data_IF_999758079861
#
_entry.id   IF_999758079861
#
_cell.length_a   1.000
_cell.length_b   1.000
_cell.length_c   1.000
_cell.angle_alpha   90.00
_cell.angle_beta   90.00
_cell.angle_gamma   90.00
#
_symmetry.space_group_name_H-M   'P 1'
#
loop_
_entity.id
_entity.type
_entity.pdbx_description
1 polymer ?
#
# COMPACT_ATOMS: atom_id res chain seq x y z
N UNK A 1 -33.62 17.67 24.38
CA UNK A 1 -32.97 18.89 23.31
C UNK A 1 -31.83 18.21 22.34
N UNK A 2 -31.95 18.02 21.19
CA UNK A 2 -31.33 17.91 19.99
C UNK A 2 -30.49 19.02 19.31
N UNK A 3 -29.18 19.17 19.62
CA UNK A 3 -28.48 20.19 18.61
C UNK A 3 -28.07 19.41 17.21
N UNK A 4 -27.98 20.28 16.26
CA UNK A 4 -27.92 20.00 14.77
C UNK A 4 -26.33 20.52 14.19
N UNK A 5 -25.83 20.00 13.09
CA UNK A 5 -25.33 20.79 12.08
C UNK A 5 -23.64 21.44 13.25
N UNK A 6 -22.55 21.50 12.37
CA UNK A 6 -22.20 21.14 11.09
C UNK A 6 -20.56 19.91 10.96
N UNK A 7 -20.62 18.94 10.60
CA UNK A 7 -19.39 18.13 10.69
C UNK A 7 -19.80 16.61 8.97
N UNK A 8 -19.40 17.14 7.95
CA UNK A 8 -18.77 16.61 6.79
C UNK A 8 -18.62 15.33 6.51
N UNK A 9 -19.24 14.48 7.25
CA UNK A 9 -19.13 12.95 6.37
C UNK A 9 -19.19 13.19 5.27
N UNK A 10 -18.63 12.45 4.12
CA UNK A 10 -18.26 12.15 2.94
C UNK A 10 -18.34 11.03 2.09
N UNK A 11 -19.85 9.96 2.39
CA UNK A 11 -20.14 9.55 0.59
C UNK A 11 -19.77 10.07 -0.20
N UNK A 12 -19.11 8.82 -1.33
CA UNK A 12 -18.62 7.64 -1.17
C UNK A 12 -18.12 7.14 -2.61
N UNK A 13 -17.39 5.64 -2.50
CA UNK A 13 -17.01 5.62 -3.55
C UNK A 13 -17.59 3.83 -4.20
N UNK A 14 -17.93 3.51 -4.88
CA UNK A 14 -18.81 2.20 -5.83
C UNK A 14 -17.90 0.71 -5.15
N UNK A 15 -18.77 0.03 -4.92
CA UNK A 15 -18.24 -1.37 -4.35
C UNK A 15 -17.33 -1.87 -5.07
N UNK A 16 -16.52 -3.11 -4.51
CA UNK A 16 -16.12 -4.04 -5.66
C UNK A 16 -14.59 -4.79 -4.88
N UNK A 17 -13.73 -3.53 -4.74
CA UNK A 17 -12.69 -3.90 -4.26
C UNK A 17 -12.25 -3.56 -3.13
N UNK A 18 -11.31 -4.37 -2.37
CA UNK A 18 -10.46 -4.03 -1.03
C UNK A 18 -9.08 -3.32 -1.38
N UNK A 19 -10.16 -1.65 -1.50
CA UNK A 19 -8.64 -0.60 -1.13
C UNK A 19 -7.88 -0.70 -0.17
N UNK A 20 -6.52 -1.26 -0.40
CA UNK A 20 -5.44 -1.51 0.48
C UNK A 20 -5.62 -0.25 1.20
N UNK A 21 -5.94 1.05 1.27
CA UNK A 21 -5.60 2.35 1.54
C UNK A 21 -6.82 2.42 2.44
N UNK A 22 -7.64 1.59 2.82
CA UNK A 22 -8.55 2.42 2.51
C UNK A 22 -9.47 1.02 4.45
N UNK A 23 -9.86 1.27 5.43
CA UNK A 23 -10.75 0.92 7.12
C UNK A 23 -11.71 0.50 6.60
N UNK A 24 -12.29 -0.83 6.91
CA UNK A 24 -13.52 -1.08 6.84
C UNK A 24 -14.44 -0.80 8.42
N UNK A 25 -14.47 0.51 8.32
CA UNK A 25 -15.24 1.57 9.39
C UNK A 25 -16.59 1.03 9.69
N UNK A 26 -17.04 0.75 11.29
CA UNK A 26 -17.94 0.54 11.62
C UNK A 26 -18.89 2.25 11.72
N UNK A 27 -20.18 2.31 11.77
CA UNK A 27 -20.27 3.60 11.71
C UNK A 27 -20.92 3.84 13.38
N UNK A 28 -19.78 3.62 14.37
CA UNK A 28 -20.19 3.90 15.84
C UNK A 28 -19.27 4.70 16.15
N UNK A 29 -19.53 6.12 16.44
CA UNK A 29 -19.04 7.08 17.56
C UNK A 29 -18.68 6.65 18.70
N UNK A 30 -17.45 6.23 19.24
CA UNK A 30 -16.87 6.36 20.55
C UNK A 30 -16.34 7.37 21.07
N UNK A 31 -16.80 7.70 22.40
CA UNK A 31 -16.25 8.70 23.16
C UNK A 31 -14.51 8.71 23.19
N UNK A 32 -13.73 9.47 23.04
CA UNK A 32 -12.47 9.76 23.43
C UNK A 32 -11.69 9.40 24.40
N UNK A 33 -10.79 7.98 24.74
CA UNK A 33 -10.47 7.88 25.95
C UNK A 33 -8.82 8.03 26.03
N UNK A 34 -8.40 8.37 26.73
CA UNK A 34 -6.32 8.49 26.47
C UNK A 34 -5.82 6.87 27.08
N UNK A 35 -6.69 6.51 27.71
CA UNK A 35 -6.42 5.10 28.08
C UNK A 35 -7.55 4.22 28.30
N UNK A 36 -7.37 2.78 27.96
CA UNK A 36 -8.46 1.81 28.10
C UNK A 36 -8.40 0.28 28.68
N UNK A 37 -9.12 0.20 29.71
CA UNK A 37 -8.71 -1.11 30.13
C UNK A 37 -9.32 -2.87 29.30
N UNK A 38 -8.38 -3.45 29.28
CA UNK A 38 -8.65 -4.66 28.69
C UNK A 38 -10.39 -5.25 28.97
N UNK A 39 -10.90 -4.82 29.91
CA UNK A 39 -12.66 -5.33 30.59
C UNK A 39 -13.31 -4.54 29.65
N UNK A 40 -13.04 -3.01 29.64
CA UNK A 40 -13.25 -2.24 28.68
C UNK A 40 -13.55 -2.75 27.70
N UNK A 41 -12.14 -3.10 26.94
CA UNK A 41 -12.30 -3.30 25.26
C UNK A 41 -12.99 -4.62 25.21
N UNK A 42 -12.77 -5.46 25.94
CA UNK A 42 -13.44 -6.86 25.87
C UNK A 42 -15.29 -6.99 25.96
N UNK A 43 -15.59 -5.82 27.00
CA UNK A 43 -17.07 -5.11 26.83
C UNK A 43 -17.67 -4.90 25.74
N UNK A 44 -16.90 -4.02 24.69
CA UNK A 44 -17.07 -2.67 23.53
C UNK A 44 -16.99 -4.35 22.57
N UNK A 45 -16.46 -5.30 22.36
CA UNK A 45 -16.35 -6.62 21.66
C UNK A 45 -17.45 -7.37 21.64
N UNK A 46 -17.56 -7.58 22.94
CA UNK A 46 -18.67 -8.43 23.17
C UNK A 46 -20.14 -8.26 22.56
N UNK A 47 -20.24 -6.92 23.23
CA UNK A 47 -21.30 -6.01 22.41
C UNK A 47 -21.24 -5.76 20.93
N UNK A 48 -20.57 -5.66 20.31
CA UNK A 48 -20.12 -5.60 18.80
C UNK A 48 -20.16 -6.46 18.30
N UNK A 49 -19.92 -7.74 18.66
CA UNK A 49 -20.30 -9.24 18.14
C UNK A 49 -21.69 -9.52 18.16
N UNK A 50 -22.34 -8.96 18.93
CA UNK A 50 -23.68 -9.26 19.85
C UNK A 50 -24.79 -8.58 18.40
N UNK A 51 -24.43 -7.47 18.24
CA UNK A 51 -25.23 -6.61 17.34
C UNK A 51 -24.60 -6.49 15.99
N UNK A 52 -23.28 -7.31 15.25
CA UNK A 52 -22.73 -7.53 14.61
C UNK A 52 -23.55 -7.49 12.89
N UNK A 53 -25.21 -7.87 12.94
CA UNK A 53 -25.90 -7.94 11.95
C UNK A 53 -26.46 -6.52 12.20
N UNK A 54 -26.25 -5.78 12.73
CA UNK A 54 -26.91 -4.13 12.62
C UNK A 54 -25.87 -2.94 12.40
N UNK A 55 -24.79 -3.26 13.10
CA UNK A 55 -23.92 -2.77 12.78
C UNK A 55 -23.34 -2.27 10.82
N UNK A 56 -23.47 -1.23 10.61
CA UNK A 56 -23.07 -0.84 9.07
C UNK A 56 -21.57 -0.45 8.95
N UNK A 57 -20.92 -1.33 8.20
CA UNK A 57 -19.37 -0.82 8.03
C UNK A 57 -19.33 0.09 6.41
N UNK A 58 -18.26 0.76 6.43
CA UNK A 58 -17.98 1.50 5.49
C UNK A 58 -16.56 1.69 5.10
N UNK A 59 -16.25 1.93 4.07
CA UNK A 59 -14.93 2.07 3.72
C UNK A 59 -14.35 3.46 3.66
N UNK A 60 -13.31 3.95 4.91
CA UNK A 60 -13.28 5.50 5.14
C UNK A 60 -11.82 5.48 5.07
N UNK A 61 -10.90 6.26 5.05
CA UNK A 61 -9.60 6.70 5.65
C UNK A 61 -9.62 7.06 6.81
N UNK A 62 -8.40 6.68 7.22
CA UNK A 62 -8.05 7.78 9.24
C UNK A 62 -6.94 8.26 8.54
N UNK A 63 -6.66 9.68 9.28
CA UNK A 63 -5.31 10.14 8.92
C UNK A 63 -4.95 10.78 10.37
N UNK A 64 -4.21 10.70 10.75
CA UNK A 64 -3.25 11.65 11.85
C UNK A 64 -4.57 11.53 13.37
N UNK A 65 -4.83 10.18 13.79
CA UNK A 65 -5.66 10.22 14.47
C UNK A 65 -5.75 10.78 15.93
N UNK A 66 -6.40 11.39 16.42
CA UNK A 66 -6.16 12.61 17.75
C UNK A 66 -5.81 11.59 19.16
N UNK A 67 -4.99 11.73 19.97
CA UNK A 67 -5.01 10.73 21.19
C UNK A 67 -6.35 10.95 22.17
N UNK A 68 -6.56 9.64 22.09
CA UNK A 68 -7.88 8.44 22.63
C UNK A 68 -8.87 8.26 21.52
N UNK A 69 -8.65 8.43 20.40
CA UNK A 69 -9.70 8.51 19.20
C UNK A 69 -9.70 6.78 19.73
N UNK A 70 -10.85 5.97 19.80
CA UNK A 70 -11.67 4.66 19.41
C UNK A 70 -12.16 4.61 18.08
N UNK A 71 -11.94 3.36 17.46
CA UNK A 71 -13.25 3.05 16.25
C UNK A 71 -12.89 1.37 16.53
N UNK A 72 -13.87 0.56 15.93
CA UNK A 72 -14.26 -0.35 15.69
C UNK A 72 -14.15 -0.75 14.41
N UNK A 73 -12.88 -1.72 13.78
CA UNK A 73 -13.28 -2.04 12.30
C UNK A 73 -13.54 -3.66 11.84
N UNK A 74 -13.56 -4.01 11.00
CA UNK A 74 -13.56 -5.49 10.51
C UNK A 74 -12.06 -5.83 9.55
N UNK A 75 -11.12 -6.19 9.72
CA UNK A 75 -10.09 -6.72 9.33
C UNK A 75 -9.64 -8.19 9.19
N UNK A 76 -9.39 -8.89 8.38
CA UNK A 76 -8.83 -10.38 8.20
C UNK A 76 -7.63 -10.32 9.38
N UNK A 77 -7.60 -11.76 10.22
CA UNK A 77 -6.37 -11.61 11.03
C UNK A 77 -4.87 -11.36 10.47
N UNK A 78 -4.73 -11.50 9.19
CA UNK A 78 -3.55 -11.63 8.19
C UNK A 78 -3.54 -10.84 7.25
N UNK A 79 -4.45 -9.96 7.54
CA UNK A 79 -4.60 -8.62 6.79
C UNK A 79 -3.25 -7.77 7.17
N UNK A 80 -2.94 -7.11 5.68
CA UNK A 80 -2.09 -5.58 5.84
C UNK A 80 -3.18 -4.56 6.46
N UNK A 81 -2.59 -4.13 7.31
CA UNK A 81 -3.35 -2.70 8.23
C UNK A 81 -3.07 -2.00 7.16
N UNK A 82 -4.11 -1.08 6.93
CA UNK A 82 -4.36 0.46 6.43
C UNK A 82 -3.17 1.56 6.85
N UNK A 83 -3.14 2.42 5.78
CA UNK A 83 -2.27 3.30 6.57
C UNK A 83 -3.00 4.85 7.19
N UNK A 84 -2.73 4.90 8.50
CA UNK A 84 -3.11 5.76 9.05
C UNK A 84 -2.62 7.35 9.17
N UNK A 85 -1.87 7.30 8.57
CA UNK A 85 -0.44 8.80 8.62
C UNK A 85 0.58 8.58 9.64
N UNK A 86 0.31 7.58 9.94
CA UNK A 86 1.47 7.65 10.89
C UNK A 86 2.92 6.78 10.52
N UNK A 87 3.93 6.62 11.17
CA UNK A 87 5.08 5.80 10.55
C UNK A 87 5.04 4.62 12.02
N UNK A 88 5.62 3.57 11.41
CA UNK A 88 5.84 2.64 12.39
C UNK A 88 7.20 1.74 12.39
N UNK A 89 8.27 1.99 12.79
CA UNK A 89 9.18 1.48 12.44
C UNK A 89 9.63 -0.09 13.39
N UNK A 90 8.95 -0.38 14.40
CA UNK A 90 9.21 -1.97 14.79
C UNK A 90 8.37 -2.27 14.48
N UNK A 91 8.41 -3.70 14.34
CA UNK A 91 7.17 -4.61 14.31
C UNK A 91 6.26 -4.49 15.47
N UNK A 92 5.34 -5.45 15.20
CA UNK A 92 3.93 -4.68 15.90
C UNK A 92 3.93 -6.00 17.29
N UNK A 93 4.06 -5.82 18.56
CA UNK A 93 3.83 -6.62 19.68
C UNK A 93 2.81 -7.10 20.07
N UNK A 94 2.75 -8.54 20.31
CA UNK A 94 0.86 -9.14 20.32
C UNK A 94 1.04 -9.45 22.17
N UNK A 95 0.31 -9.05 22.68
CA UNK A 95 0.14 -9.41 24.00
C UNK A 95 -1.16 -10.31 24.28
N UNK A 96 -0.75 -11.15 24.97
CA UNK A 96 -1.81 -12.19 25.49
C UNK A 96 -2.17 -11.46 26.77
N UNK A 97 -3.80 -11.52 26.97
CA UNK A 97 -4.60 -11.44 28.38
C UNK A 97 -5.83 -11.83 28.61
N UNK A 98 -5.72 -12.66 29.66
CA UNK A 98 -6.56 -13.47 29.89
C UNK A 98 -7.67 -13.14 30.68
N UNK A 99 -8.99 -13.30 29.71
CA UNK A 99 -10.40 -12.46 30.80
C UNK A 99 -11.15 -13.28 31.72
N UNK A 100 -11.49 -12.50 32.53
CA UNK A 100 -12.67 -13.74 33.66
C UNK A 100 -13.45 -14.54 33.32
N UNK A 101 -13.90 -14.34 32.08
CA UNK A 101 -14.65 -15.59 31.39
C UNK A 101 -14.07 -16.26 30.40
N UNK A 102 -13.05 -16.58 30.68
CA UNK A 102 -12.27 -18.17 30.24
C UNK A 102 -11.64 -17.16 28.63
N UNK A 103 -12.33 -16.41 28.51
CA UNK A 103 -11.96 -16.04 26.38
C UNK A 103 -10.26 -15.58 26.89
N UNK A 104 -9.66 -15.34 26.28
CA UNK A 104 -8.56 -14.40 25.26
C UNK A 104 -8.54 -13.39 24.96
N UNK A 105 -7.95 -12.34 25.17
CA UNK A 105 -8.22 -10.89 24.70
C UNK A 105 -6.51 -10.53 23.97
N UNK A 106 -6.08 -10.24 22.74
CA UNK A 106 -4.79 -10.43 22.09
C UNK A 106 -4.67 -8.80 22.24
N UNK A 107 -3.43 -7.74 22.45
CA UNK A 107 -3.34 -6.84 22.17
C UNK A 107 -2.39 -6.58 21.23
N UNK A 108 -2.25 -6.20 20.24
CA UNK A 108 -1.64 -6.02 19.13
C UNK A 108 -0.85 -4.29 19.30
N UNK A 109 0.31 -4.36 19.41
CA UNK A 109 0.55 -2.53 19.94
C UNK A 109 1.65 -2.09 18.72
N UNK A 110 1.95 -0.84 18.26
CA UNK A 110 3.31 -0.87 17.58
C UNK A 110 3.05 0.84 18.21
N UNK A 111 4.56 1.19 18.27
CA UNK A 111 4.70 2.90 18.69
C UNK A 111 5.01 3.53 16.92
N UNK A 112 5.08 4.67 17.15
CA UNK A 112 4.55 5.22 15.99
C UNK A 112 5.11 6.91 15.85
N UNK A 113 4.97 7.94 15.34
CA UNK A 113 5.91 9.22 14.99
C UNK A 113 5.19 9.64 13.66
N UNK A 114 5.08 10.87 13.86
CA UNK A 114 4.60 11.84 12.54
C UNK A 114 5.66 11.83 11.59
N UNK A 115 6.05 12.28 10.86
CA UNK A 115 7.28 13.33 9.82
C UNK A 115 7.96 13.93 10.45
N UNK A 116 7.35 14.73 11.13
CA UNK A 116 7.90 16.15 11.81
C UNK A 116 8.63 15.72 13.85
N UNK A 117 8.47 14.54 14.15
CA UNK A 117 8.63 14.24 15.54
C UNK A 117 9.82 13.91 16.06
N UNK A 118 10.57 14.56 16.71
CA UNK A 118 11.62 13.98 17.45
C UNK A 118 11.75 12.79 17.54
N UNK A 119 10.43 12.08 18.53
CA UNK A 119 10.61 10.35 19.11
C UNK A 119 8.64 9.54 18.46
N UNK A 120 8.90 8.82 19.22
CA UNK A 120 7.71 8.13 18.45
C UNK A 120 6.81 8.57 19.62
N UNK A 121 5.88 9.13 19.13
CA UNK A 121 4.75 10.52 20.01
C UNK A 121 3.44 9.53 19.33
N UNK A 122 3.20 8.32 19.01
CA UNK A 122 2.01 7.95 19.45
C UNK A 122 2.03 6.29 19.58
N UNK A 123 0.60 6.18 19.67
CA UNK A 123 0.80 4.21 20.28
C UNK A 123 -0.29 3.82 19.78
N UNK A 124 -0.44 2.87 18.90
CA UNK A 124 -1.47 2.05 18.20
C UNK A 124 -1.78 0.66 18.71
N UNK A 125 -3.15 0.66 19.18
CA UNK A 125 -3.40 -0.67 19.64
C UNK A 125 -4.20 -1.03 18.57
N UNK A 126 -4.28 -2.72 18.11
CA UNK A 126 -5.43 -3.37 18.15
C UNK A 126 -5.77 -4.39 19.15
N UNK A 127 -6.87 -4.29 19.29
CA UNK A 127 -7.86 -5.66 20.20
C UNK A 127 -8.63 -6.38 18.98
N UNK A 128 -8.51 -7.57 19.51
CA UNK A 128 -9.70 -8.49 18.85
C UNK A 128 -9.25 -10.32 19.90
N UNK A 129 -10.46 -10.95 20.24
CA UNK A 129 -10.42 -12.06 20.53
C UNK A 129 -9.67 -13.21 20.09
N UNK A 130 -8.94 -13.73 20.65
CA UNK A 130 -7.83 -14.99 20.10
C UNK A 130 -8.65 -16.00 18.93
N UNK A 131 -9.94 -16.26 19.57
CA UNK A 131 -10.38 -17.69 19.14
C UNK A 131 -12.05 -17.21 18.42
N UNK A 132 -12.47 -16.07 18.69
CA UNK A 132 -13.41 -16.04 18.73
C UNK A 132 -13.36 -14.41 17.68
N UNK A 133 -14.88 -14.20 16.72
CA UNK A 133 -15.09 -13.05 15.97
C UNK A 133 -13.39 -12.56 15.54
N UNK A 134 -12.92 -13.32 15.00
CA UNK A 134 -11.09 -12.55 14.77
C UNK A 134 -10.96 -11.53 13.71
N UNK A 135 -12.14 -11.65 13.04
CA UNK A 135 -11.90 -10.07 12.34
C UNK A 135 -12.25 -9.07 12.35
N UNK A 136 -12.94 -8.87 13.82
CA UNK A 136 -13.62 -7.79 14.57
C UNK A 136 -12.43 -7.05 15.19
N UNK A 137 -12.34 -6.12 14.95
CA UNK A 137 -11.12 -5.52 15.92
C UNK A 137 -11.31 -4.04 16.53
N UNK A 138 -11.34 -3.68 17.77
CA UNK A 138 -11.30 -2.53 17.97
C UNK A 138 -9.90 -1.72 18.23
N UNK A 139 -9.92 -0.63 17.23
CA UNK A 139 -8.50 0.10 17.12
C UNK A 139 -8.00 1.42 18.23
N UNK A 140 -7.44 1.71 18.70
CA UNK A 140 -7.05 2.87 20.01
C UNK A 140 -6.30 3.21 19.82
N UNK A 141 -5.87 4.49 19.36
CA UNK A 141 -4.64 5.47 19.20
C UNK A 141 -4.36 6.09 20.87
N UNK A 142 -3.22 6.00 21.44
CA UNK A 142 -2.89 6.58 22.88
C UNK A 142 -1.61 7.73 22.38
N UNK A 143 -1.22 8.71 23.09
CA UNK A 143 0.09 9.15 23.20
C UNK A 143 1.31 8.64 23.59
N UNK A 144 2.63 8.67 23.82
CA UNK A 144 3.32 7.87 24.30
C UNK A 144 4.07 8.33 25.24
N UNK A 145 3.63 7.79 26.16
CA UNK A 145 4.86 8.30 27.85
C UNK A 145 6.37 8.63 27.43
N UNK A 146 6.78 10.12 27.94
CA UNK A 146 8.37 9.98 27.80
C UNK A 146 9.19 9.15 28.35
N UNK A 147 8.76 8.13 28.88
CA UNK A 147 9.25 6.88 29.74
C UNK A 147 9.58 5.98 28.37
N UNK A 148 8.32 5.96 27.57
CA UNK A 148 8.42 5.13 26.13
C UNK A 148 8.79 5.63 24.86
N UNK A 149 9.34 6.73 24.99
CA UNK A 149 9.47 7.86 23.52
C UNK A 149 10.71 6.90 23.24
N UNK A 150 10.87 6.51 21.96
CA UNK A 150 12.33 6.34 21.38
C UNK A 150 12.69 7.25 20.37
N UNK A 151 13.94 7.37 20.52
CA UNK A 151 14.53 8.15 19.09
C UNK A 151 14.24 8.16 17.84
N UNK A 152 13.46 8.60 17.08
CA UNK A 152 13.17 8.20 15.71
C UNK A 152 15.18 8.97 14.98
N UNK A 153 15.48 7.66 14.09
CA UNK A 153 16.59 8.20 13.02
C UNK A 153 16.43 9.06 11.89
N UNK A 154 17.58 9.97 11.86
CA UNK A 154 17.04 10.62 10.35
C UNK A 154 17.10 10.14 9.40
N UNK A 155 17.37 9.44 8.90
CA UNK A 155 16.90 8.18 7.57
C UNK A 155 15.40 8.01 7.37
N UNK A 156 14.88 7.60 8.46
CA UNK A 156 13.26 7.18 8.95
C UNK A 156 12.62 8.35 8.23
N UNK A 157 12.52 9.45 8.92
CA UNK A 157 12.37 10.67 7.94
C UNK A 157 12.00 10.98 6.70
N UNK A 158 12.84 10.69 5.78
CA UNK A 158 13.50 10.79 4.55
C UNK A 158 12.53 9.98 3.58
N UNK A 159 11.86 8.92 4.01
CA UNK A 159 11.20 7.89 3.12
C UNK A 159 9.93 8.94 2.89
N UNK A 160 9.14 9.44 1.60
CA UNK A 160 7.96 9.80 1.20
C UNK A 160 6.99 8.72 1.95
N UNK A 161 5.64 9.89 2.56
CA UNK A 161 4.93 9.15 2.34
C UNK A 161 4.19 8.33 2.18
N UNK A 162 3.32 7.20 2.56
CA UNK A 162 2.40 6.33 2.26
C UNK A 162 1.24 7.84 1.71
N UNK A 163 0.39 7.67 0.50
CA UNK A 163 -0.23 8.30 0.04
C UNK A 163 -1.06 10.06 0.88
N UNK A 164 0.14 10.92 0.23
CA UNK A 164 -0.21 12.61 0.06
C UNK A 164 -1.88 12.46 -0.36
N UNK A 165 -3.17 12.63 -0.35
CA UNK A 165 -4.20 13.36 -0.71
C UNK A 165 -4.24 14.91 -0.38
N UNK A 166 -4.34 15.59 -0.98
CA UNK A 166 -4.58 17.55 -1.55
C UNK A 166 -5.68 17.60 -1.06
N UNK A 167 -6.13 17.53 0.22
CA UNK A 167 -7.52 18.40 0.53
C UNK A 167 -7.93 19.09 0.13
N UNK A 168 -8.42 19.83 -0.63
CA UNK A 168 -9.14 20.90 -1.48
C UNK A 168 -10.23 21.29 -0.91
N UNK A 169 -10.55 22.79 -0.55
CA UNK A 169 -11.42 23.31 0.31
C UNK A 169 -12.30 24.03 -1.05
N UNK A 170 -13.63 22.81 -1.04
CA UNK A 170 -14.54 23.94 -1.98
C UNK A 170 -15.12 25.00 -1.38
N UNK A 171 -14.84 26.15 -1.64
CA UNK A 171 -16.29 26.91 -1.30
C UNK A 171 -17.41 26.93 -2.31
N UNK A 172 -18.52 27.22 -1.47
CA UNK A 172 -19.89 27.07 -2.37
C UNK A 172 -20.02 28.13 -3.46
N UNK A 173 -19.36 28.22 -4.57
CA UNK A 173 -19.18 29.42 -6.00
C UNK A 173 -20.92 29.47 -5.96
N UNK A 174 -21.79 30.59 -5.92
CA UNK A 174 -23.00 30.67 -6.11
C UNK A 174 -23.08 30.61 -8.12
N UNK A 175 -24.19 29.90 -8.73
CA UNK A 175 -23.78 29.46 -9.91
C UNK A 175 -25.19 30.97 -10.05
N UNK A 176 -24.17 32.06 -10.94
CA UNK A 176 -24.74 33.23 -11.89
C UNK A 176 -24.39 33.10 -13.26
N UNK A 177 -25.55 32.07 -14.39
CA UNK A 177 -25.65 31.86 -15.41
C UNK A 177 -25.69 33.00 -15.87
N UNK A 178 -24.09 33.04 -17.41
CA UNK A 178 -24.97 33.72 -18.67
C UNK A 178 -24.25 32.80 -19.90
N UNK A 179 -24.97 32.80 -20.37
CA UNK A 179 -23.92 32.01 -22.13
C UNK A 179 -24.25 33.21 -23.04
N UNK A 180 -23.44 32.84 -24.04
CA UNK A 180 -23.01 33.78 -25.34
C UNK A 180 -21.84 35.01 -25.35
N UNK A 181 -21.44 35.11 -25.98
CA UNK A 181 -20.21 36.75 -25.91
C UNK A 181 -19.07 36.37 -26.40
N UNK A 182 -18.92 36.20 -27.49
CA UNK A 182 -17.08 35.94 -27.76
C UNK A 182 -17.33 37.88 -28.96
N UNK A 183 -16.31 38.68 -28.18
CA UNK A 183 -15.55 39.62 -29.29
C UNK A 183 -14.44 38.98 -30.25
N UNK A 184 -14.58 39.41 -31.33
CA UNK A 184 -13.56 39.05 -32.24
C UNK A 184 -12.38 40.41 -32.14
N UNK A 185 -11.05 40.03 -31.44
CA UNK A 185 -9.74 41.10 -31.85
C UNK A 185 -8.54 41.15 -30.68
N UNK A 186 -7.69 39.88 -31.41
CA UNK A 186 -6.31 40.28 -30.83
C UNK A 186 -5.59 39.14 -31.34
N UNK A 187 -5.32 39.47 -32.90
CA UNK A 187 -3.86 39.75 -32.67
C UNK A 187 -2.56 38.88 -32.39
N UNK A 188 -2.13 38.18 -33.19
CA UNK A 188 -1.05 37.49 -33.30
C UNK A 188 0.26 38.20 -33.43
N UNK A 189 1.37 38.18 -32.96
CA UNK A 189 2.66 38.76 -33.58
C UNK A 189 3.63 37.28 -34.45
N UNK A 190 4.07 37.99 -35.61
CA UNK A 190 3.96 36.57 -37.02
C UNK A 190 5.79 37.16 -36.80
N UNK A 191 6.27 35.87 -37.58
CA UNK A 191 8.23 35.85 -37.66
C UNK A 191 8.54 37.01 -38.78
N UNK A 192 9.76 37.80 -38.47
CA UNK A 192 10.61 38.29 -39.35
C UNK A 192 11.29 37.34 -39.82
N UNK A 193 11.65 37.68 -40.71
CA UNK A 193 12.82 36.95 -41.64
C UNK A 193 13.92 37.70 -42.51
N UNK A 194 15.03 37.37 -42.98
CA UNK A 194 16.20 37.96 -43.50
C UNK A 194 15.99 38.15 -45.00
N UNK A 195 16.73 39.37 -45.65
CA UNK A 195 17.34 39.32 -46.88
C UNK A 195 18.73 39.44 -46.93
N UNK A 196 19.28 38.93 -47.71
CA UNK A 196 20.78 39.22 -48.50
C UNK A 196 20.41 39.96 -49.77
N UNK A 197 21.03 40.15 -51.11
CA UNK A 197 22.54 39.86 -50.54
C UNK A 197 23.86 40.36 -51.53
N UNK A 198 24.75 39.63 -51.79
CA UNK A 198 25.99 39.97 -52.72
C UNK A 198 27.43 41.27 -52.15
N UNK A 199 28.80 40.35 -52.29
CA UNK A 199 29.70 40.33 -53.16
C UNK A 199 31.23 39.93 -52.56
N UNK A 200 31.99 40.39 -53.44
CA UNK A 200 33.59 39.85 -53.11
C UNK A 200 34.47 40.42 -52.55
N UNK A 201 35.09 40.14 -51.39
CA UNK A 201 36.61 40.25 -51.79
C UNK A 201 37.77 39.11 -51.16
N UNK A 202 39.08 39.28 -51.58
CA UNK A 202 40.00 38.31 -50.92
C UNK A 202 40.83 38.42 -49.46
N UNK A 203 41.67 37.81 -49.01
CA UNK A 203 42.76 38.02 -47.94
C UNK A 203 44.01 37.92 -48.65
N UNK A 204 44.68 38.47 -47.83
CA UNK A 204 46.35 38.36 -48.22
C UNK A 204 46.89 37.76 -46.32
N UNK A 205 48.21 37.13 -47.62
CA UNK A 205 49.17 36.36 -45.72
C UNK A 205 50.29 36.55 -45.91
N UNK A 206 50.85 36.41 -44.74
CA UNK A 206 52.35 36.60 -44.11
C UNK A 206 52.54 36.13 -43.31
N UNK A 207 53.18 35.03 -42.81
CA UNK A 207 54.47 34.74 -42.76
C UNK A 207 54.93 34.54 -40.97
N UNK A 208 55.65 33.70 -40.43
CA UNK A 208 55.86 32.25 -41.18
C UNK A 208 56.93 31.39 -39.70
N UNK A 209 57.01 30.00 -40.10
CA UNK A 209 57.60 29.16 -39.54
C UNK A 209 57.51 28.45 -38.08
N UNK A 210 57.43 27.44 -37.60
CA UNK A 210 57.50 26.00 -38.40
C UNK A 210 59.04 25.58 -38.46
N UNK A 211 59.09 24.10 -38.40
CA UNK A 211 58.05 22.77 -38.03
C UNK A 211 57.39 21.93 -37.50
N UNK A 212 57.43 20.69 -36.71
CA UNK A 212 57.09 19.20 -37.53
C UNK A 212 56.41 19.04 -36.41
N UNK A 213 55.77 17.44 -36.56
CA UNK A 213 55.09 17.13 -38.15
C UNK A 213 54.68 15.48 -37.91
N UNK A 214 53.68 14.78 -38.09
CA UNK A 214 53.35 13.25 -38.33
C UNK A 214 52.23 12.89 -37.88
N UNK A 215 51.53 12.19 -38.70
CA UNK A 215 49.93 11.18 -38.42
C UNK A 215 50.24 9.65 -38.43
N UNK A 216 49.16 8.69 -38.26
CA UNK A 216 47.70 9.27 -38.23
C UNK A 216 47.23 8.21 -37.01
N UNK A 217 45.35 8.37 -37.02
CA UNK A 217 44.48 7.69 -36.53
C UNK A 217 44.57 5.93 -35.97
N UNK A 218 43.71 5.49 -35.36
CA UNK A 218 42.36 5.95 -35.45
C UNK A 218 41.90 5.14 -33.36
N UNK A 219 40.30 5.87 -33.22
CA UNK A 219 39.59 5.06 -32.52
C UNK A 219 39.66 4.53 -31.34
N UNK A 220 39.09 4.67 -30.30
CA UNK A 220 37.83 3.32 -29.32
C UNK A 220 37.54 4.42 -27.94
N UNK A 221 36.65 4.24 -27.24
CA UNK A 221 35.91 4.65 -26.53
C UNK A 221 36.13 3.77 -25.38
N UNK A 222 36.98 3.86 -24.19
CA UNK A 222 37.37 3.49 -23.02
C UNK A 222 36.53 3.63 -22.05
N UNK A 223 36.02 2.91 -20.83
CA UNK A 223 35.30 3.60 -19.29
C UNK A 223 36.48 3.78 -18.58
N UNK A 224 36.26 5.09 -18.20
CA UNK A 224 36.94 5.08 -16.75
C UNK A 224 35.91 4.88 -15.37
N UNK A 225 36.93 4.02 -14.97
CA UNK A 225 37.01 3.61 -13.59
C UNK A 225 37.75 4.28 -12.84
N UNK A 226 37.29 4.97 -11.29
CA UNK A 226 38.06 5.33 -10.86
C UNK A 226 38.31 4.81 -9.21
N UNK A 227 39.14 4.29 -8.97
CA UNK A 227 39.57 3.88 -7.41
C UNK A 227 40.63 4.88 -6.56
N UNK A 228 40.26 4.99 -5.50
CA UNK A 228 41.09 5.34 -4.09
C UNK A 228 42.63 5.65 -4.66
N UNK A 229 43.13 6.43 -4.11
CA UNK A 229 44.48 7.04 -3.85
C UNK A 229 44.77 7.59 -2.88
N UNK A 230 46.00 7.57 -2.22
CA UNK A 230 46.27 7.77 -1.02
C UNK A 230 47.98 8.28 -1.10
N UNK A 231 48.06 9.60 0.28
CA UNK A 231 49.51 10.28 0.42
C UNK A 231 49.05 10.91 1.74
N UNK A 232 49.60 11.53 2.56
CA UNK A 232 51.20 10.68 2.96
C UNK A 232 51.86 11.79 4.40
N UNK A 233 52.20 11.07 5.16
CA UNK A 233 52.94 11.85 6.69
C UNK A 233 52.50 11.78 7.52
N UNK A 234 53.14 12.18 9.08
CA UNK A 234 54.48 12.29 9.21
C UNK A 234 54.34 11.38 10.81
N UNK A 235 55.73 11.17 11.34
CA UNK A 235 56.77 10.30 12.26
C UNK A 235 56.04 10.59 13.76
N UNK A 236 56.46 9.48 14.48
CA UNK A 236 56.35 9.43 15.95
C UNK A 236 57.15 7.96 16.55
N UNK A 237 58.41 8.02 17.24
CA UNK A 237 58.57 6.31 17.82
C UNK A 237 58.94 6.31 19.56
N UNK A 238 58.58 5.25 19.57
CA UNK A 238 59.19 4.29 20.87
C UNK A 238 58.56 3.02 21.16
N UNK A 239 59.38 1.86 22.11
CA UNK A 239 59.17 0.74 21.16
C UNK A 239 59.11 0.02 22.74
N UNK A 240 58.37 -1.50 22.52
CA UNK A 240 59.00 -2.52 23.37
C UNK A 240 58.14 -4.02 23.80
N UNK A 241 58.47 -5.31 23.02
CA UNK A 241 58.18 -6.58 22.77
C UNK A 241 56.58 -7.10 23.26
N UNK A 242 56.87 -8.28 23.47
CA UNK A 242 57.15 -9.55 22.75
C UNK A 242 56.10 -10.89 21.87
N UNK A 243 56.74 -11.72 20.81
CA UNK A 243 56.64 -13.04 20.72
C UNK A 243 55.92 -13.58 21.69
N UNK A 244 54.99 -15.00 20.98
CA UNK A 244 55.65 -15.86 19.86
C UNK A 244 54.10 -16.80 19.25
N UNK A 245 54.79 -18.00 19.14
CA UNK A 245 53.93 -18.85 17.60
C UNK A 245 52.86 -19.68 17.73
N UNK A 246 52.85 -20.17 16.15
CA UNK A 246 53.24 -21.15 15.56
C UNK A 246 52.94 -20.98 14.02
N UNK A 247 53.56 -21.30 12.63
CA UNK A 247 54.05 -22.68 11.84
C UNK A 247 52.85 -23.86 11.91
N UNK A 248 52.49 -24.24 10.88
CA UNK A 248 53.41 -24.63 9.86
C UNK A 248 52.81 -24.50 8.47
N UNK A 249 53.59 -24.52 7.34
CA UNK A 249 52.54 -24.80 6.19
C UNK A 249 52.35 -26.09 5.19
N UNK A 250 51.61 -25.76 4.31
CA UNK A 250 51.48 -27.32 3.05
C UNK A 250 51.14 -26.96 1.81
N UNK A 251 51.57 -26.93 0.71
CA UNK A 251 51.67 -26.73 -0.92
C UNK A 251 51.86 -27.30 -1.53
N UNK A 252 51.26 -27.91 -2.68
CA UNK A 252 51.04 -28.44 -3.37
C UNK A 252 50.04 -29.39 -3.86
N UNK A 253 49.50 -29.80 -5.16
CA UNK A 253 49.91 -28.78 -6.50
C UNK A 253 48.57 -29.82 -7.71
N UNK A 254 48.36 -28.65 -8.56
CA UNK A 254 47.52 -28.87 -10.06
C UNK A 254 47.02 -30.42 -10.30
N UNK A 255 45.94 -30.78 -10.39
CA UNK A 255 46.04 -31.84 -11.53
C UNK A 255 44.26 -31.56 -12.14
N UNK A 256 44.14 -30.88 -13.26
CA UNK A 256 43.10 -30.32 -14.17
C UNK A 256 42.76 -30.55 -15.30
N UNK A 257 42.67 -32.01 -15.52
CA UNK A 257 42.38 -32.68 -16.94
C UNK A 257 41.04 -33.87 -17.36
N UNK A 258 40.82 -33.81 -15.83
CA UNK A 258 39.28 -34.88 -16.09
C UNK A 258 37.39 -34.36 -16.10
N UNK A 259 37.68 -32.78 -16.08
CA UNK A 259 36.41 -32.32 -16.27
C UNK A 259 35.50 -31.97 -17.45
N UNK A 260 36.43 -32.34 -18.48
CA UNK A 260 35.50 -32.84 -19.60
C UNK A 260 34.49 -33.85 -19.81
N UNK A 261 35.01 -35.01 -19.37
CA UNK A 261 34.43 -36.11 -19.48
C UNK A 261 32.77 -36.28 -18.62
N UNK A 262 33.44 -35.72 -17.29
CA UNK A 262 32.19 -35.88 -16.27
C UNK A 262 31.07 -34.93 -16.82
N UNK A 263 31.32 -33.64 -17.57
CA UNK A 263 30.45 -32.81 -18.45
C UNK A 263 29.49 -33.28 -19.25
N UNK A 264 30.40 -34.08 -20.50
CA UNK A 264 29.39 -34.93 -21.84
C UNK A 264 28.79 -35.92 -20.53
N UNK A 265 29.15 -36.74 -19.94
CA UNK A 265 28.15 -37.90 -18.83
C UNK A 265 26.59 -37.39 -18.43
N UNK A 266 27.32 -35.75 -17.66
CA UNK A 266 26.30 -35.18 -17.00
C UNK A 266 24.63 -34.69 -18.27
N UNK A 267 25.73 -34.02 -19.18
CA UNK A 267 24.62 -33.37 -20.54
C UNK A 267 23.60 -34.48 -21.10
N UNK A 268 24.02 -36.14 -21.04
CA UNK A 268 23.83 -37.32 -21.46
C UNK A 268 22.55 -37.53 -20.51
N UNK A 269 22.99 -37.55 -18.92
CA UNK A 269 21.57 -38.13 -18.24
C UNK A 269 20.67 -37.04 -18.28
N UNK A 270 20.64 -35.66 -18.42
CA UNK A 270 19.85 -35.01 -17.93
C UNK A 270 18.62 -34.59 -19.17
N UNK A 271 18.42 -36.04 -19.86
CA UNK A 271 17.53 -35.79 -21.04
C UNK A 271 16.43 -36.61 -20.79
N UNK A 272 16.53 -38.15 -20.20
CA UNK A 272 15.57 -38.49 -20.17
C UNK A 272 14.83 -38.93 -18.70
N UNK A 273 15.24 -37.77 -17.69
CA UNK A 273 14.51 -37.31 -16.61
C UNK A 273 13.93 -35.86 -16.71
N UNK A 274 12.88 -35.52 -17.42
CA UNK A 274 12.58 -34.21 -17.68
C UNK A 274 11.34 -34.17 -16.28
N UNK A 275 12.10 -34.40 -15.00
CA UNK A 275 11.41 -34.21 -13.62
C UNK A 275 10.40 -32.71 -13.49
N UNK A 276 8.81 -32.91 -13.33
CA UNK A 276 8.23 -32.03 -13.52
C UNK A 276 8.47 -30.65 -12.80
N UNK A 277 8.85 -29.78 -13.64
CA UNK A 277 9.32 -28.47 -12.81
C UNK A 277 8.26 -27.74 -11.57
N UNK A 278 8.21 -28.49 -10.48
CA UNK A 278 8.18 -28.09 -9.42
C UNK A 278 7.71 -27.16 -8.70
N UNK A 279 6.97 -26.19 -8.97
CA UNK A 279 7.39 -24.65 -8.33
C UNK A 279 6.85 -23.56 -9.46
N UNK A 280 6.07 -22.76 -8.60
CA UNK A 280 5.32 -21.35 -9.70
C UNK A 280 6.57 -20.78 -10.40
N UNK A 281 5.79 -19.51 -11.03
CA UNK A 281 6.58 -18.44 -11.77
C UNK A 281 7.37 -17.65 -10.92
N UNK A 282 7.18 -17.43 -9.40
CA UNK A 282 7.96 -16.66 -8.53
C UNK A 282 8.95 -17.85 -8.13
N UNK A 283 8.92 -19.10 -8.11
CA UNK A 283 10.02 -19.90 -7.60
C UNK A 283 11.27 -19.92 -8.45
N UNK A 284 10.92 -19.37 -10.01
CA UNK A 284 11.93 -18.92 -11.06
C UNK A 284 12.58 -17.76 -11.04
N UNK A 285 11.67 -16.63 -10.22
CA UNK A 285 12.02 -15.69 -10.18
C UNK A 285 13.54 -14.91 -9.58
N UNK A 286 14.47 -14.60 -10.34
CA UNK A 286 16.14 -14.47 -9.19
C UNK A 286 15.91 -13.71 -8.98
N UNK A 287 16.36 -12.88 -7.37
CA UNK A 287 16.41 -11.52 -6.66
C UNK A 287 17.44 -10.90 -7.53
N UNK A 288 18.42 -11.13 -8.22
CA UNK A 288 19.27 -10.37 -9.55
C UNK A 288 18.24 -9.56 -10.80
N UNK A 289 17.42 -10.70 -11.26
CA UNK A 289 16.18 -10.50 -12.48
C UNK A 289 15.44 -9.26 -11.65
N UNK A 290 14.79 -9.49 -10.68
CA UNK A 290 14.22 -8.41 -10.01
C UNK A 290 15.12 -7.34 -9.09
N UNK A 291 16.44 -7.30 -9.33
CA UNK A 291 17.31 -5.82 -8.92
C UNK A 291 17.05 -5.52 -10.18
N UNK A 292 17.49 -6.19 -11.69
CA UNK A 292 17.68 -5.61 -12.19
C UNK A 292 16.71 -4.88 -13.19
N UNK A 293 15.52 -5.36 -13.47
CA UNK A 293 14.14 -5.23 -13.59
C UNK A 293 13.75 -3.55 -12.59
N UNK A 294 13.96 -3.74 -11.37
CA UNK A 294 13.84 -2.04 -10.17
C UNK A 294 14.83 -1.46 -11.29
N UNK A 295 16.04 -1.71 -11.62
CA UNK A 295 17.34 -0.67 -11.73
C UNK A 295 16.97 0.06 -12.98
N UNK A 296 16.04 -0.78 -13.87
CA UNK A 296 15.35 -0.60 -15.37
C UNK A 296 14.59 0.34 -15.05
N UNK A 297 13.68 -0.09 -14.72
CA UNK A 297 12.15 0.54 -13.93
C UNK A 297 12.67 2.18 -13.73
N UNK A 298 13.58 2.06 -13.01
CA UNK A 298 14.09 3.17 -12.05
C UNK A 298 14.43 4.44 -13.04
N UNK A 299 15.52 3.69 -13.74
CA UNK A 299 16.09 4.45 -14.60
C UNK A 299 15.30 5.37 -15.85
N UNK A 300 13.94 4.77 -16.05
CA UNK A 300 13.06 4.62 -17.40
C UNK A 300 12.09 6.24 -16.42
N UNK A 301 11.73 6.11 -15.59
CA UNK A 301 11.23 6.73 -14.66
C UNK A 301 11.69 8.02 -14.24
N UNK A 302 13.20 8.13 -13.88
CA UNK A 302 14.06 8.67 -14.12
C UNK A 302 13.85 10.12 -15.48
N UNK A 303 14.62 9.24 -16.72
CA UNK A 303 14.10 9.53 -18.22
C UNK A 303 13.00 10.15 -17.79
N UNK A 304 11.90 9.75 -18.05
CA UNK A 304 10.28 10.19 -18.30
C UNK A 304 10.25 11.86 -17.47
N UNK A 305 11.03 11.55 -16.10
CA UNK A 305 10.65 12.71 -15.33
C UNK A 305 11.90 14.22 -15.96
N UNK A 306 13.06 14.08 -16.56
CA UNK A 306 13.88 14.60 -17.40
C UNK A 306 13.60 14.49 -18.37
N UNK A 307 12.33 14.26 -19.22
CA UNK A 307 12.19 14.36 -20.56
C UNK A 307 12.33 15.69 -20.80
N UNK A 308 12.36 16.08 -22.27
CA UNK A 308 12.28 17.16 -22.41
C UNK A 308 10.76 18.27 -23.20
N UNK A 309 9.63 17.52 -22.73
CA UNK A 309 8.55 17.41 -22.65
C UNK A 309 8.00 18.30 -22.03
N UNK A 310 7.40 19.22 -22.16
CA UNK A 310 6.61 20.06 -20.86
C UNK A 310 5.40 18.77 -20.14
N UNK A 311 4.83 19.53 -18.64
CA UNK A 311 3.90 19.22 -18.57
C UNK A 311 2.34 19.62 -19.21
N UNK A 312 2.27 20.94 -19.98
CA UNK A 312 1.31 21.16 -21.07
C UNK A 312 1.58 20.34 -22.24
N UNK A 313 2.79 19.09 -22.58
CA UNK A 313 2.28 18.30 -23.33
C UNK A 313 1.85 16.82 -23.62
N UNK A 314 1.81 16.94 -22.53
CA UNK A 314 1.35 15.48 -22.02
C UNK A 314 -0.15 15.18 -21.98
N UNK A 315 -0.22 14.13 -22.97
CA UNK A 315 -2.24 14.00 -23.30
C UNK A 315 -2.15 12.76 -21.80
N UNK A 316 -3.51 13.09 -21.10
CA UNK A 316 -3.99 12.30 -20.15
C UNK A 316 -4.22 10.67 -21.09
N UNK A 317 -4.14 9.35 -20.68
CA UNK A 317 -4.74 8.52 -20.61
C UNK A 317 -6.78 8.80 -20.71
N UNK A 318 -6.61 7.89 -21.92
CA UNK A 318 -8.31 7.72 -21.98
C UNK A 318 -8.85 7.11 -21.08
N UNK A 319 -10.42 7.65 -20.44
CA UNK A 319 -10.85 6.92 -19.33
C UNK A 319 -11.37 5.48 -19.63
N UNK A 320 -11.05 4.54 -18.57
CA UNK A 320 -11.69 3.51 -18.75
C UNK A 320 -13.35 2.85 -19.09
N UNK A 321 -13.97 4.00 -18.53
CA UNK A 321 -15.08 4.38 -18.55
C UNK A 321 -16.04 5.33 -20.35
N UNK A 322 -15.43 5.59 -21.10
CA UNK A 322 -15.80 5.61 -22.69
C UNK A 322 -15.87 4.86 -23.11
N UNK A 323 -15.71 3.41 -23.05
CA UNK A 323 -15.84 2.19 -23.76
C UNK A 323 -17.39 1.88 -23.21
N UNK A 324 -17.66 1.77 -22.15
CA UNK A 324 -18.77 1.88 -21.32
C UNK A 324 -20.27 1.90 -21.79
N UNK A 325 -20.92 1.75 -22.37
CA UNK A 325 -22.21 2.39 -22.61
C UNK A 325 -23.37 2.19 -21.44
N UNK A 326 -23.44 3.37 -21.07
CA UNK A 326 -24.38 4.17 -20.34
C UNK A 326 -25.67 3.64 -19.91
N UNK A 327 -26.20 3.10 -21.11
CA UNK A 327 -27.53 2.85 -21.45
C UNK A 327 -28.04 0.99 -21.64
N UNK A 328 -26.53 0.34 -21.83
CA UNK A 328 -26.91 -1.20 -21.53
C UNK A 328 -26.64 -1.25 -20.10
N UNK A 329 -25.65 -0.25 -19.47
CA UNK A 329 -25.66 -0.69 -17.19
C UNK A 329 -26.97 0.10 -17.26
N UNK A 330 -27.66 0.25 -17.05
CA UNK A 330 -29.25 0.93 -16.85
C UNK A 330 -30.00 0.00 -17.50
N UNK A 331 -30.19 -0.40 -18.40
CA UNK A 331 -30.77 -1.82 -18.85
C UNK A 331 -30.62 -3.01 -17.69
N UNK A 332 -29.13 -3.34 -17.48
CA UNK A 332 -29.07 -4.33 -16.75
C UNK A 332 -29.42 -3.92 -15.31
N UNK A 333 -29.29 -2.87 -14.70
CA UNK A 333 -29.56 -2.64 -13.46
C UNK A 333 -30.84 -2.75 -13.22
N UNK A 334 -32.01 -2.55 -14.54
CA UNK A 334 -33.36 -2.48 -14.36
C UNK A 334 -33.70 -3.94 -14.69
N UNK A 335 -33.13 -5.21 -15.43
CA UNK A 335 -33.32 -6.10 -15.10
C UNK A 335 -33.35 -6.99 -13.79
N UNK A 336 -32.02 -6.51 -13.12
CA UNK A 336 -31.71 -7.31 -11.91
C UNK A 336 -32.57 -6.56 -10.79
N UNK A 337 -32.89 -5.60 -10.56
CA UNK A 337 -33.86 -4.89 -9.78
C UNK A 337 -35.25 -5.49 -10.05
N UNK A 338 -35.94 -5.86 -11.23
CA UNK A 338 -36.94 -6.57 -11.56
C UNK A 338 -36.63 -8.03 -10.96
N UNK A 339 -35.61 -8.54 -11.10
CA UNK A 339 -35.63 -10.06 -10.40
C UNK A 339 -35.58 -10.00 -9.03
N UNK A 340 -34.86 -8.77 -8.46
CA UNK A 340 -35.06 -8.85 -6.73
C UNK A 340 -36.23 -8.55 -5.74
N UNK A 341 -37.54 -8.14 -6.58
CA UNK A 341 -38.27 -7.66 -6.26
C UNK A 341 -39.76 -9.01 -6.74
N UNK A 342 -39.11 -9.56 -7.44
CA UNK A 342 -39.70 -10.92 -7.96
C UNK A 342 -39.46 -12.04 -6.94
N UNK A 343 -37.86 -12.42 -6.48
CA UNK A 343 -37.55 -13.30 -5.26
C UNK A 343 -37.82 -12.61 -3.79
N UNK A 344 -38.57 -11.72 -3.42
CA UNK A 344 -38.60 -10.88 -2.48
C UNK A 344 -40.31 -11.22 -2.41
N UNK A 345 -40.74 -11.40 -3.55
CA UNK A 345 -42.51 -11.69 -3.52
C UNK A 345 -42.59 -13.15 -3.10
N UNK A 346 -41.79 -14.34 -3.97
CA UNK A 346 -41.57 -15.86 -3.92
C UNK A 346 -41.48 -15.69 -2.37
N UNK A 347 -40.37 -14.80 -2.06
CA UNK A 347 -40.01 -15.55 -0.06
C UNK A 347 -41.27 -14.96 0.88
N UNK A 348 -41.93 -13.70 0.25
CA UNK A 348 -42.61 -13.72 1.45
C UNK A 348 -44.16 -14.37 1.27
N UNK A 349 -44.46 -14.88 0.43
CA UNK A 349 -45.48 -16.11 -0.33
C UNK A 349 -44.96 -17.31 0.56
N UNK A 350 -44.04 -17.85 0.56
CA UNK A 350 -43.51 -19.05 0.82
C UNK A 350 -43.28 -19.01 2.49
N UNK A 351 -42.99 -17.94 3.01
CA UNK A 351 -43.32 -17.90 4.15
C UNK A 351 -44.21 -18.11 4.92
N UNK A 352 -45.71 -17.16 4.19
CA UNK A 352 -46.90 -17.12 4.30
C UNK A 352 -47.40 -17.95 4.90
N UNK A 353 -46.85 -19.63 3.56
CA UNK A 353 -47.76 -21.11 3.67
C UNK A 353 -46.49 -21.68 4.73
N UNK A 354 -45.39 -20.86 5.06
CA UNK A 354 -45.17 -22.05 6.14
C UNK A 354 -45.92 -21.75 7.69
N UNK A 355 -46.06 -20.18 7.73
CA UNK A 355 -46.46 -19.83 8.94
C UNK A 355 -48.00 -20.11 9.07
N UNK A 356 -48.61 -20.33 8.28
CA UNK A 356 -50.23 -21.26 8.37
C UNK A 356 -49.80 -22.55 8.71
N UNK A 357 -48.79 -23.47 8.10
CA UNK A 357 -48.93 -24.60 8.13
C UNK A 357 -47.98 -24.91 9.34
N UNK A 358 -47.34 -24.36 9.88
CA UNK A 358 -46.40 -24.29 11.44
C UNK A 358 -47.92 -24.09 12.42
N UNK A 359 -48.71 -23.34 12.55
CA UNK A 359 -50.03 -22.75 13.68
C UNK A 359 -50.68 -23.97 13.25
N UNK A 360 -51.39 -24.46 12.35
CA UNK A 360 -52.21 -26.08 11.78
C UNK A 360 -51.09 -27.09 12.73
N UNK A 361 -50.26 -27.01 12.49
CA UNK A 361 -49.23 -28.66 13.38
C UNK A 361 -49.28 -27.94 15.19
N UNK A 362 -49.13 -26.72 15.42
CA UNK A 362 -48.81 -26.11 16.72
C UNK A 362 -50.30 -26.90 17.13
N UNK A 363 -51.87 -25.92 16.80
CA UNK A 363 -53.08 -26.42 16.78
C UNK A 363 -52.85 -28.21 17.64
N UNK A 364 -53.12 -28.65 16.23
CA UNK A 364 -52.96 -29.96 16.71
C UNK A 364 -52.12 -31.12 17.35
N UNK A 365 -50.96 -30.23 17.94
CA UNK A 365 -49.99 -30.90 18.81
C UNK A 365 -50.74 -30.02 20.47
N UNK A 366 -51.10 -29.25 20.30
CA UNK A 366 -52.10 -28.88 21.34
C UNK A 366 -53.37 -29.61 21.71
N UNK A 367 -54.24 -29.96 20.91
CA UNK A 367 -55.43 -30.89 20.76
C UNK A 367 -54.78 -32.25 21.49
N UNK A 368 -53.99 -32.92 20.56
CA UNK A 368 -53.06 -34.27 21.46
C UNK A 368 -52.99 -33.88 22.43
N UNK A 369 -52.71 -33.09 23.09
CA UNK A 369 -51.94 -33.33 24.25
C UNK A 369 -53.12 -33.54 25.29
N UNK A 370 -53.89 -32.36 25.10
CA UNK A 370 -55.00 -32.41 25.80
C UNK A 370 -55.42 -33.95 25.88
N UNK A 371 -55.80 -34.94 25.25
CA UNK A 371 -56.33 -36.47 24.83
C UNK A 371 -55.58 -37.20 25.72
N UNK A 372 -54.68 -37.05 25.81
CA UNK A 372 -54.01 -37.99 26.59
C UNK A 372 -53.66 -37.80 28.19
N UNK A 373 -54.68 -36.55 28.58
CA UNK A 373 -55.05 -36.55 30.28
C UNK A 373 -56.00 -36.82 30.73
N UNK A 374 -57.02 -37.57 30.17
CA UNK A 374 -57.94 -38.20 30.72
C UNK A 374 -58.38 -39.30 30.90
N UNK A 375 -57.18 -40.65 30.57
CA UNK A 375 -57.31 -42.36 31.08
C UNK A 375 -56.99 -42.13 32.53
N UNK A 376 -56.82 -41.19 33.06
CA UNK A 376 -56.38 -41.45 34.71
C UNK A 376 -57.56 -40.86 35.13
N UNK A 377 -58.54 -41.71 36.15
CA UNK A 377 -59.54 -41.48 37.26
C UNK A 377 -60.71 -42.89 37.22
#
# INVERSE_FOLDING_TARGET
MASVIPGGLKQGMPFGSPSKDLFRLASIDYKPLLEVTPTYVADILSRSTNALSSINFTHSIIDKPQGGQIFLISLSPNAEVPSDGYFYPDPEVTHKMPLPDGRELLCMERQGFSPSDQVTSKIRRRYRFANDHQDLQLLHYSLSERRQQQIVPPFTRQHPTPNRYTMTPMAPMQASMSPYGRPPNAISPMTIQSPGPSSMHTPPSALGRGPVAGTPSPMSNSYVQFQTRVTGGQRGPQPGMPQTPTKSAGRRTKNAKNKAAAAAAAAAATAEEADEPSGDEIDNLKFREVAMSRYKRNHEYISDIFSAYSVSSIIPPNSVYQEKNIDELKQQLATHQADIDKLKNEHSEKIEVFKRQSNILSKSMTDLSKCNTVEVR
#
